data_IF_081883626360
#
_entry.id   IF_081883626360
#
_cell.length_a   1.000
_cell.length_b   1.000
_cell.length_c   1.000
_cell.angle_alpha   90.00
_cell.angle_beta   90.00
_cell.angle_gamma   90.00
#
_symmetry.space_group_name_H-M   'P 1'
#
loop_
_entity.id
_entity.type
_entity.pdbx_description
1 polymer ?
#
# COMPACT_ATOMS: atom_id res chain seq x y z
N UNK A 1 7.61 -23.11 17.99
CA UNK A 1 6.98 -22.73 18.02
C UNK A 1 6.76 -20.82 17.88
N UNK A 2 5.86 -21.19 16.52
CA UNK A 2 5.67 -20.17 15.85
C UNK A 2 4.69 -19.08 16.05
N UNK A 3 5.21 -17.57 16.61
CA UNK A 3 4.45 -16.54 15.82
C UNK A 3 2.98 -16.23 15.84
N UNK A 4 2.38 -16.74 17.12
CA UNK A 4 1.10 -15.96 17.60
C UNK A 4 0.87 -14.69 18.00
N UNK A 5 2.45 -14.14 18.20
CA UNK A 5 2.43 -12.32 17.80
C UNK A 5 2.22 -12.09 16.25
N UNK A 6 3.02 -12.25 15.55
CA UNK A 6 2.14 -11.89 13.97
C UNK A 6 0.68 -11.94 13.78
N UNK A 7 0.56 -13.06 14.06
CA UNK A 7 -1.07 -13.26 13.38
C UNK A 7 -1.93 -12.53 14.27
N UNK A 8 -1.90 -11.57 15.25
CA UNK A 8 -2.40 -10.54 15.83
C UNK A 8 -1.90 -9.14 15.15
N UNK A 9 -1.07 -9.00 14.92
CA UNK A 9 -0.70 -7.91 13.91
C UNK A 9 -1.29 -7.97 12.40
N UNK A 10 -0.31 -8.83 11.78
CA UNK A 10 -0.89 -9.14 10.41
C UNK A 10 -1.90 -10.92 10.26
N UNK A 11 -2.80 -10.50 9.78
CA UNK A 11 -3.57 -11.83 9.68
C UNK A 11 -4.15 -11.81 8.41
N UNK A 12 -4.43 -13.48 7.48
CA UNK A 12 -4.82 -13.42 6.37
C UNK A 12 -5.42 -14.86 6.64
N UNK A 13 -7.13 -14.71 7.33
CA UNK A 13 -8.36 -15.51 7.29
C UNK A 13 -8.93 -15.86 5.90
N UNK A 14 -9.42 -17.15 5.67
CA UNK A 14 -10.28 -17.72 4.62
C UNK A 14 -11.21 -18.74 5.48
N UNK A 15 -12.32 -17.78 5.34
CA UNK A 15 -14.10 -17.98 5.64
C UNK A 15 -14.24 -18.60 4.78
N UNK A 16 -14.96 -20.03 4.64
CA UNK A 16 -15.78 -20.36 3.66
C UNK A 16 -17.35 -19.80 4.16
N UNK A 17 -18.02 -19.27 3.48
CA UNK A 17 -19.68 -18.95 3.62
C UNK A 17 -20.54 -19.77 3.37
N UNK A 18 -21.08 -20.47 4.02
CA UNK A 18 -21.79 -21.17 4.21
C UNK A 18 -23.01 -21.02 4.62
N UNK A 19 -23.69 -19.87 5.19
CA UNK A 19 -24.65 -19.06 5.90
C UNK A 19 -24.08 -17.80 6.22
N UNK A 20 -25.38 -16.84 7.22
CA UNK A 20 -24.74 -15.67 8.03
C UNK A 20 -23.66 -15.55 8.92
N UNK A 21 -22.81 -14.54 9.05
CA UNK A 21 -21.76 -14.69 9.70
C UNK A 21 -21.35 -12.82 9.93
N UNK A 22 -19.92 -12.81 10.37
CA UNK A 22 -19.80 -11.70 10.59
C UNK A 22 -17.86 -11.63 11.00
N UNK A 23 -17.48 -10.60 9.64
CA UNK A 23 -16.06 -10.35 10.73
C UNK A 23 -15.90 -8.40 11.13
N UNK A 24 -14.98 -8.61 12.46
CA UNK A 24 -15.29 -6.83 13.25
C UNK A 24 -13.70 -6.83 13.39
N UNK A 25 -13.54 -5.80 13.68
CA UNK A 25 -12.25 -5.24 14.12
C UNK A 25 -11.67 -5.51 15.51
N UNK A 26 -11.01 -5.74 16.06
CA UNK A 26 -10.44 -6.51 17.06
C UNK A 26 -11.09 -5.61 18.48
N UNK A 27 -11.70 -6.14 19.33
CA UNK A 27 -12.23 -5.70 20.68
C UNK A 27 -13.20 -4.76 20.33
N UNK A 28 -13.88 -4.55 18.93
CA UNK A 28 -15.22 -4.35 18.78
C UNK A 28 -16.68 -3.96 19.95
N UNK A 29 -16.65 -3.31 20.47
CA UNK A 29 -17.61 -1.98 19.84
C UNK A 29 -16.32 -1.06 20.75
N UNK A 30 -15.34 -1.56 21.21
CA UNK A 30 -14.38 -0.53 22.08
C UNK A 30 -13.01 -0.36 20.79
N UNK A 31 -11.88 0.35 20.87
CA UNK A 31 -11.09 1.31 20.12
C UNK A 31 -10.12 -0.45 19.38
N UNK A 32 -10.23 -0.40 18.30
CA UNK A 32 -8.91 -1.29 17.77
C UNK A 32 -7.96 -0.81 17.52
N UNK A 33 -6.69 -2.39 17.97
CA UNK A 33 -5.52 -1.80 18.04
C UNK A 33 -4.77 -1.30 16.84
N UNK A 34 -3.44 -0.33 17.28
CA UNK A 34 -2.69 -0.22 15.53
C UNK A 34 -1.73 -1.11 15.56
N UNK A 35 -1.28 -0.34 14.22
CA UNK A 35 -0.69 -1.09 13.23
C UNK A 35 -1.20 -2.76 12.80
N UNK A 36 -2.56 -2.36 12.61
CA UNK A 36 -3.55 -4.14 12.26
C UNK A 36 -2.80 -3.99 10.50
N UNK A 37 -2.95 -5.06 10.15
CA UNK A 37 -3.22 -5.41 8.92
C UNK A 37 -3.81 -6.58 8.53
N UNK A 38 -5.56 -6.95 8.25
CA UNK A 38 -6.03 -7.90 8.93
C UNK A 38 -6.80 -8.42 7.10
N UNK A 39 -6.63 -9.35 6.74
CA UNK A 39 -7.69 -10.14 5.10
C UNK A 39 -8.65 -10.90 5.74
N UNK A 40 -9.89 -10.83 5.12
CA UNK A 40 -9.99 -11.52 5.32
C UNK A 40 -10.67 -12.08 3.54
N UNK A 41 -10.90 -13.19 3.40
CA UNK A 41 -10.80 -13.99 2.06
C UNK A 41 -12.58 -14.90 2.01
N UNK A 42 -13.52 -13.79 1.60
CA UNK A 42 -14.78 -15.09 1.76
C UNK A 42 -15.18 -15.42 0.48
N UNK A 43 -15.25 -16.94 0.72
CA UNK A 43 -15.44 -17.40 -0.69
C UNK A 43 -16.96 -18.95 -0.20
N UNK A 44 -17.93 -18.51 -1.62
CA UNK A 44 -18.84 -19.24 -1.14
C UNK A 44 -18.93 -19.87 -2.28
N UNK A 45 -20.32 -21.02 -2.04
CA UNK A 45 -20.03 -22.02 -2.97
C UNK A 45 -20.48 -21.36 -4.72
N UNK A 46 -19.92 -22.51 -5.56
CA UNK A 46 -20.39 -22.02 -6.96
C UNK A 46 -21.51 -21.55 -7.22
N UNK A 47 -21.95 -20.05 -8.15
CA UNK A 47 -22.98 -19.99 -8.50
C UNK A 47 -24.12 -19.38 -7.25
N UNK A 48 -22.86 -18.67 -6.70
CA UNK A 48 -23.65 -17.69 -5.19
C UNK A 48 -22.73 -16.58 -5.32
N UNK A 49 -23.45 -15.29 -5.21
CA UNK A 49 -22.91 -13.89 -4.47
C UNK A 49 -22.50 -14.03 -2.54
N UNK A 50 -22.10 -13.25 -2.68
CA UNK A 50 -21.75 -12.97 -0.89
C UNK A 50 -22.19 -11.26 -0.83
N UNK A 51 -23.22 -10.83 0.00
CA UNK A 51 -23.31 -9.67 0.38
C UNK A 51 -22.96 -9.35 1.72
N UNK A 52 -22.56 -8.43 1.51
CA UNK A 52 -21.76 -7.64 3.29
C UNK A 52 -22.74 -6.60 2.91
N UNK A 53 -22.64 -6.10 4.82
CA UNK A 53 -23.66 -5.27 5.30
C UNK A 53 -22.63 -4.81 6.38
N UNK A 54 -22.30 -3.26 6.38
CA UNK A 54 -21.93 -2.84 7.53
C UNK A 54 -22.53 -2.30 9.30
N UNK A 55 -22.45 -2.90 10.32
CA UNK A 55 -23.46 -2.75 11.13
C UNK A 55 -22.97 -0.52 11.68
N UNK A 56 -24.16 -0.33 11.60
CA UNK A 56 -24.20 1.48 12.23
C UNK A 56 -23.40 1.60 12.93
N UNK A 57 -23.18 1.18 13.68
CA UNK A 57 -21.59 1.58 14.51
C UNK A 57 -20.42 1.50 13.94
N UNK A 58 -20.27 2.11 12.78
CA UNK A 58 -19.05 2.28 11.57
C UNK A 58 -18.18 3.22 12.56
N UNK A 59 -17.01 3.23 12.97
CA UNK A 59 -15.95 4.45 13.20
C UNK A 59 -14.50 3.97 13.23
N UNK A 60 -13.53 4.81 12.00
CA UNK A 60 -12.42 4.41 11.83
C UNK A 60 -11.83 6.30 12.00
N UNK A 61 -10.41 6.45 12.43
CA UNK A 61 -9.97 7.22 12.12
C UNK A 61 -10.14 8.34 10.90
N UNK A 62 -10.27 9.54 10.92
CA UNK A 62 -11.15 10.62 9.93
C UNK A 62 -10.53 10.59 8.56
N UNK A 63 -10.65 11.04 7.35
CA UNK A 63 -10.13 10.94 6.37
C UNK A 63 -8.83 12.34 6.22
N UNK A 64 -8.32 12.34 5.52
CA UNK A 64 -7.40 13.68 5.39
C UNK A 64 -7.65 13.96 4.23
N UNK A 65 -8.16 15.08 3.67
CA UNK A 65 -8.92 15.51 2.22
C UNK A 65 -9.29 14.74 1.56
N UNK A 66 -10.29 13.84 1.82
CA UNK A 66 -11.53 13.07 1.43
C UNK A 66 -10.71 11.54 1.30
N UNK A 67 -9.41 11.35 1.66
CA UNK A 67 -8.40 10.62 1.47
C UNK A 67 -8.37 9.80 2.51
N UNK A 68 -9.09 7.93 2.70
CA UNK A 68 -8.95 7.89 4.05
C UNK A 68 -7.19 6.66 3.68
N UNK A 69 -6.71 7.94 3.90
CA UNK A 69 -4.61 7.26 4.16
C UNK A 69 -4.41 6.62 5.32
N UNK A 70 -4.85 6.62 6.41
CA UNK A 70 -4.48 6.40 7.71
C UNK A 70 -5.20 4.82 7.78
N UNK A 71 -5.95 4.78 8.78
CA UNK A 71 -6.99 3.63 9.09
C UNK A 71 -8.05 3.55 7.87
N UNK A 72 -8.53 2.26 7.49
CA UNK A 72 -9.66 2.21 6.41
C UNK A 72 -9.99 0.59 6.60
N UNK A 73 -11.35 0.45 6.15
CA UNK A 73 -11.56 -1.01 5.61
C UNK A 73 -12.13 -0.78 3.86
N UNK A 74 -11.24 -1.55 3.61
CA UNK A 74 -11.31 -1.77 1.90
C UNK A 74 -12.23 -3.19 1.65
N UNK A 75 -12.75 -2.93 0.65
CA UNK A 75 -13.76 -4.45 0.30
C UNK A 75 -13.20 -4.39 -1.66
N UNK A 76 -12.60 -5.86 -2.02
CA UNK A 76 -12.21 -6.07 -3.47
C UNK A 76 -12.65 -6.80 -3.95
N UNK A 77 -13.70 -7.25 -5.07
CA UNK A 77 -13.86 -8.05 -5.82
C UNK A 77 -12.94 -8.90 -6.11
N UNK A 78 -12.24 -10.25 -5.68
CA UNK A 78 -11.02 -11.17 -6.31
C UNK A 78 -11.79 -12.21 -7.50
N UNK A 79 -11.44 -12.26 -8.73
CA UNK A 79 -11.74 -13.10 -9.83
C UNK A 79 -9.87 -13.63 -10.05
N UNK A 80 -9.99 -14.27 -10.92
CA UNK A 80 -9.08 -15.26 -11.11
C UNK A 80 -7.69 -14.20 -12.10
N UNK A 81 -8.32 -12.92 -12.64
CA UNK A 81 -7.29 -12.24 -14.03
C UNK A 81 -7.68 -10.96 -13.68
N UNK A 82 -8.75 -10.31 -12.25
CA UNK A 82 -8.53 -8.71 -11.79
C UNK A 82 -8.91 -9.07 -10.75
N UNK A 83 -8.32 -7.78 -9.93
CA UNK A 83 -9.08 -7.22 -8.48
C UNK A 83 -9.49 -5.67 -8.63
N UNK A 84 -10.77 -5.85 -8.07
CA UNK A 84 -11.56 -4.71 -8.38
C UNK A 84 -12.11 -3.96 -6.93
N UNK A 85 -11.02 -2.83 -6.54
CA UNK A 85 -11.80 -2.42 -5.37
C UNK A 85 -13.37 -1.86 -5.26
N UNK A 86 -13.98 -2.29 -4.66
CA UNK A 86 -15.64 -1.49 -4.47
C UNK A 86 -15.26 -0.59 -3.66
N UNK A 87 -14.63 -0.16 -2.83
CA UNK A 87 -14.59 0.94 -2.11
C UNK A 87 -13.21 0.11 -0.91
N UNK A 88 -12.90 1.96 -0.21
CA UNK A 88 -12.23 1.98 1.02
C UNK A 88 -13.01 3.15 1.58
N UNK A 89 -13.34 2.83 3.00
CA UNK A 89 -14.09 3.65 4.08
C UNK A 89 -13.23 3.68 5.47
N UNK A 90 -13.36 4.98 5.81
CA UNK A 90 -13.06 5.59 7.29
C UNK A 90 -13.92 6.42 7.68
N UNK A 91 -13.54 7.67 8.78
CA UNK A 91 -14.43 8.13 9.48
C UNK A 91 -15.51 7.25 10.14
N UNK A 92 -16.11 8.76 10.46
CA UNK A 92 -17.50 7.98 11.60
C UNK A 92 -18.81 8.77 10.42
N UNK A 93 -18.69 9.41 10.09
CA UNK A 93 -19.75 10.38 9.65
C UNK A 93 -21.08 9.27 9.05
N UNK A 94 -20.89 8.40 8.05
CA UNK A 94 -21.69 7.58 7.36
C UNK A 94 -21.20 6.48 7.23
N UNK A 95 -21.84 5.23 7.46
CA UNK A 95 -21.73 3.74 7.35
C UNK A 95 -22.01 3.65 5.87
N UNK A 96 -20.79 2.74 5.78
CA UNK A 96 -20.75 2.18 3.91
C UNK A 96 -21.72 1.51 3.56
N UNK A 97 -22.22 1.59 2.25
CA UNK A 97 -23.41 0.72 1.32
C UNK A 97 -23.47 -0.76 1.61
N UNK A 98 -24.24 -1.31 1.27
CA UNK A 98 -24.26 -2.85 1.43
C UNK A 98 -24.07 -2.93 -0.09
N UNK A 99 -22.58 -3.76 -0.02
CA UNK A 99 -21.62 -4.77 -1.02
C UNK A 99 -22.46 -5.98 -1.43
N UNK A 100 -22.63 -6.34 -2.85
CA UNK A 100 -23.02 -7.36 -3.44
C UNK A 100 -21.83 -7.95 -3.98
N UNK A 101 -20.91 -8.65 -3.77
CA UNK A 101 -19.76 -9.29 -4.90
C UNK A 101 -19.77 -9.87 -5.94
N UNK A 102 -18.87 -9.69 -6.85
CA UNK A 102 -19.48 -9.71 -8.51
C UNK A 102 -19.25 -11.40 -8.73
N UNK A 103 -18.34 -12.44 -7.70
CA UNK A 103 -18.51 -13.57 -8.12
C UNK A 103 -18.62 -14.13 -6.86
N UNK A 104 -18.44 -15.51 -6.38
CA UNK A 104 -18.42 -15.80 -5.24
C UNK A 104 -16.93 -15.87 -4.42
N UNK A 105 -16.45 -15.14 -4.52
CA UNK A 105 -15.51 -14.52 -3.98
C UNK A 105 -15.41 -13.25 -3.56
N UNK A 106 -14.52 -12.72 -2.49
CA UNK A 106 -14.84 -11.27 -2.02
C UNK A 106 -13.53 -11.09 -0.78
N UNK A 107 -13.04 -10.20 -1.14
CA UNK A 107 -11.77 -9.60 -0.04
C UNK A 107 -12.07 -8.88 0.73
N UNK A 108 -11.87 -9.07 2.04
CA UNK A 108 -11.60 -7.30 3.03
C UNK A 108 -10.62 -7.29 3.82
N UNK A 109 -10.02 -6.01 3.86
CA UNK A 109 -8.68 -5.73 3.74
C UNK A 109 -9.37 -4.45 5.04
N UNK A 110 -8.71 -4.78 6.74
CA UNK A 110 -8.66 -3.82 7.53
C UNK A 110 -6.94 -3.23 7.75
N UNK A 111 -6.83 -2.11 7.51
CA UNK A 111 -5.58 -1.75 7.89
C UNK A 111 -5.78 -0.36 9.55
N UNK A 112 -4.85 -0.32 9.95
CA UNK A 112 -4.56 0.44 11.13
C UNK A 112 -3.31 1.19 11.34
N UNK A 113 -2.98 2.63 11.61
CA UNK A 113 -1.76 3.21 11.47
C UNK A 113 -1.11 3.07 12.97
N UNK A 114 0.13 3.69 13.37
CA UNK A 114 0.52 3.64 14.47
C UNK A 114 0.16 4.87 15.19
N UNK A 115 -0.59 5.82 15.19
CA UNK A 115 -0.89 7.24 15.54
C UNK A 115 -2.32 7.48 16.08
N UNK A 116 -3.21 7.41 15.76
CA UNK A 116 -4.68 8.02 15.66
C UNK A 116 -5.22 5.98 15.93
N UNK A 117 -6.02 6.10 17.18
CA UNK A 117 -7.12 5.09 16.80
C UNK A 117 -8.76 5.38 17.87
N UNK A 118 -9.38 4.75 16.57
CA UNK A 118 -10.80 5.53 17.16
C UNK A 118 -12.10 4.69 17.79
N UNK A 119 -13.07 4.89 17.32
CA UNK A 119 -14.10 4.10 18.20
C UNK A 119 -14.71 4.18 17.38
N UNK A 120 -16.02 3.32 17.13
CA UNK A 120 -16.30 2.00 17.99
C UNK A 120 -15.98 0.92 17.28
N UNK A 121 -14.79 1.20 16.15
CA UNK A 121 -14.29 0.23 15.05
C UNK A 121 -15.55 -0.01 13.84
N UNK A 122 -15.14 -1.33 13.76
CA UNK A 122 -16.03 -1.65 12.57
C UNK A 122 -16.61 -3.43 12.77
N UNK A 123 -17.89 -3.41 12.03
CA UNK A 123 -18.48 -5.04 12.32
C UNK A 123 -19.16 -4.85 11.04
N UNK A 124 -18.83 -6.36 9.97
CA UNK A 124 -19.61 -6.50 8.58
C UNK A 124 -20.45 -7.84 8.98
N UNK A 125 -21.56 -7.62 8.76
CA UNK A 125 -22.34 -8.75 8.69
C UNK A 125 -22.05 -9.79 6.88
N UNK A 126 -21.62 -10.93 6.71
CA UNK A 126 -22.16 -11.98 5.37
C UNK A 126 -22.83 -12.80 5.13
N UNK A 127 -23.66 -12.69 4.47
CA UNK A 127 -24.51 -13.52 3.75
C UNK A 127 -23.99 -14.37 2.24
N UNK A 128 -24.67 -15.28 1.78
CA UNK A 128 -24.81 -15.62 0.59
C UNK A 128 -25.85 -15.35 0.21
N UNK A 129 -25.88 -15.25 -1.04
CA UNK A 129 -27.71 -14.99 -1.82
C UNK A 129 -27.25 -15.82 -2.96
N UNK A 130 -28.50 -16.38 -3.88
CA UNK A 130 -28.66 -17.35 -4.74
C UNK A 130 -29.12 -16.57 -6.05
N UNK A 131 -28.78 -15.41 -5.93
CA UNK A 131 -29.32 -14.69 -7.10
C UNK A 131 -28.12 -14.50 -8.36
N UNK A 132 -27.86 -15.55 -8.29
CA UNK A 132 -26.61 -15.01 -9.81
C UNK A 132 -27.38 -15.32 -10.63
N UNK A 133 -27.75 -13.92 -11.24
CA UNK A 133 -28.20 -13.37 -12.97
C UNK A 133 -26.80 -14.05 -13.15
N UNK A 134 -26.74 -14.41 -14.14
CA UNK A 134 -25.34 -14.87 -15.25
C UNK A 134 -25.27 -13.17 -16.10
N UNK A 135 -24.11 -12.27 -16.00
CA UNK A 135 -24.11 -11.42 -16.88
C UNK A 135 -24.56 -12.22 -18.32
N UNK A 136 -25.81 -12.56 -18.35
CA UNK A 136 -26.89 -12.90 -19.67
C UNK A 136 -26.97 -11.06 -20.02
N UNK A 137 -26.66 -10.62 -21.18
CA UNK A 137 -26.88 -9.16 -21.98
C UNK A 137 -28.32 -8.91 -22.04
N UNK A 138 -28.42 -7.69 -20.83
CA UNK A 138 -29.57 -7.32 -21.30
C UNK A 138 -30.14 -6.53 -22.28
N UNK A 139 -30.23 -7.76 -23.44
CA UNK A 139 -30.68 -7.78 -24.49
C UNK A 139 -31.75 -7.80 -24.26
N UNK A 140 -32.07 -6.08 -24.38
CA UNK A 140 -33.71 -5.81 -24.18
C UNK A 140 -33.42 -4.20 -24.41
N UNK A 141 -32.53 -3.72 -25.31
CA UNK A 141 -32.62 -2.43 -26.34
C UNK A 141 -32.07 -2.48 -27.85
N UNK A 142 -32.32 -3.11 -28.30
CA UNK A 142 -32.75 -3.65 -30.06
C UNK A 142 -33.60 -3.24 -30.70
N UNK A 143 -34.50 -2.62 -30.14
CA UNK A 143 -35.37 -2.46 -31.49
C UNK A 143 -34.59 -1.53 -32.48
N UNK A 144 -34.74 -2.86 -33.52
CA UNK A 144 -35.20 -2.21 -35.17
C UNK A 144 -35.09 -0.40 -35.73
N UNK A 145 -33.81 -0.33 -36.10
CA UNK A 145 -33.91 0.39 -37.15
C UNK A 145 -33.25 -0.23 -38.77
N UNK A 146 -33.85 -0.69 -39.33
CA UNK A 146 -33.83 -0.95 -40.35
C UNK A 146 -34.05 -0.06 -41.38
N UNK A 147 -32.75 0.97 -42.01
CA UNK A 147 -32.46 1.39 -42.54
C UNK A 147 -31.72 1.02 -43.56
N UNK A 148 -32.04 0.41 -44.87
CA UNK A 148 -31.54 -0.21 -46.05
C UNK A 148 -30.27 1.00 -46.63
N UNK A 149 -29.09 0.69 -46.87
CA UNK A 149 -28.58 1.25 -47.61
C UNK A 149 -27.53 -0.11 -48.28
N UNK A 150 -26.94 0.28 -49.26
CA UNK A 150 -26.34 -0.88 -50.22
C UNK A 150 -24.53 -1.28 -49.84
N UNK A 151 -24.59 -2.74 -50.26
CA UNK A 151 -23.50 -2.56 -50.79
C UNK A 151 -22.44 -2.64 -48.91
N UNK A 152 -21.22 -3.66 -49.12
CA UNK A 152 -20.55 -4.83 -49.87
C UNK A 152 -19.91 -5.97 -48.30
N UNK A 153 -19.78 -6.66 -49.47
CA UNK A 153 -19.63 -8.02 -48.66
C UNK A 153 -18.18 -7.76 -48.22
N UNK A 154 -17.85 -8.31 -47.19
CA UNK A 154 -16.21 -8.25 -46.97
C UNK A 154 -16.03 -9.49 -46.13
N UNK A 155 -15.45 -10.50 -47.43
CA UNK A 155 -14.64 -11.95 -46.93
C UNK A 155 -13.94 -11.62 -45.58
N UNK A 156 -14.12 -12.65 -44.96
CA UNK A 156 -12.91 -12.80 -43.84
C UNK A 156 -11.85 -13.64 -44.87
N UNK A 157 -10.39 -13.16 -44.88
CA UNK A 157 -9.48 -13.87 -45.51
C UNK A 157 -9.18 -14.95 -43.75
N UNK A 158 -9.10 -16.15 -44.07
CA UNK A 158 -8.93 -17.42 -43.43
C UNK A 158 -7.49 -17.25 -43.10
N UNK A 159 -6.63 -17.17 -41.56
CA UNK A 159 -5.28 -17.61 -41.31
C UNK A 159 -4.91 -18.88 -41.99
N UNK A 160 -3.67 -18.47 -42.89
CA UNK A 160 -2.96 -18.93 -43.89
C UNK A 160 -1.43 -18.54 -43.80
N UNK A 161 -0.19 -18.63 -43.53
CA UNK A 161 0.96 -18.38 -43.75
C UNK A 161 1.48 -17.49 -44.90
N UNK A 162 2.22 -16.69 -45.19
CA UNK A 162 3.73 -16.99 -44.58
C UNK A 162 4.28 -16.19 -43.78
N UNK A 163 5.29 -16.66 -42.98
CA UNK A 163 6.60 -16.47 -42.33
C UNK A 163 7.08 -15.05 -42.55
N UNK A 164 6.60 -13.38 -42.29
CA UNK A 164 7.54 -12.42 -42.39
C UNK A 164 8.97 -12.80 -41.72
N UNK A 165 10.18 -13.37 -42.69
CA UNK A 165 10.96 -13.22 -42.27
C UNK A 165 11.82 -11.82 -42.60
N UNK A 166 12.87 -11.37 -41.19
CA UNK A 166 13.30 -9.88 -40.93
C UNK A 166 14.19 -9.37 -42.20
N UNK A 167 14.25 -10.17 -43.08
CA UNK A 167 15.39 -10.21 -44.59
C UNK A 167 14.05 -9.34 -45.68
N UNK A 168 12.88 -10.07 -45.31
CA UNK A 168 11.97 -9.42 -46.50
C UNK A 168 10.95 -7.93 -45.98
N UNK A 169 10.93 -7.60 -44.28
CA UNK A 169 10.97 -6.23 -44.07
C UNK A 169 11.95 -5.45 -43.99
N UNK A 170 13.09 -5.57 -43.86
CA UNK A 170 13.94 -4.64 -44.26
C UNK A 170 14.01 -4.16 -45.88
N UNK A 171 13.91 -5.61 -46.72
CA UNK A 171 14.17 -5.33 -48.28
C UNK A 171 12.79 -4.45 -48.47
N UNK A 172 11.46 -3.80 -47.47
CA UNK A 172 10.43 -3.47 -47.94
C UNK A 172 11.09 -1.91 -47.38
N UNK A 173 11.40 -2.23 -46.14
CA UNK A 173 11.94 -0.59 -45.73
C UNK A 173 13.11 -0.13 -46.25
N UNK A 174 13.63 -0.90 -47.01
CA UNK A 174 14.88 -0.32 -48.12
C UNK A 174 14.35 0.56 -49.26
N UNK A 175 13.09 0.36 -49.91
CA UNK A 175 12.33 1.07 -50.84
C UNK A 175 12.20 2.56 -50.19
N UNK A 176 12.50 2.65 -49.23
CA UNK A 176 11.47 4.16 -48.62
C UNK A 176 12.58 4.70 -48.28
N UNK A 177 12.98 5.93 -49.17
CA UNK A 177 14.03 7.09 -48.72
C UNK A 177 13.83 8.23 -47.50
N UNK A 178 12.53 8.25 -46.80
CA UNK A 178 12.55 8.84 -45.67
C UNK A 178 11.87 8.11 -44.62
N UNK A 179 11.76 8.60 -42.92
CA UNK A 179 11.21 8.06 -42.70
C UNK A 179 9.75 8.09 -42.14
N UNK A 180 9.64 9.47 -43.13
CA UNK A 180 8.18 9.97 -42.72
C UNK A 180 7.01 9.08 -44.37
N UNK A 181 7.89 8.63 -45.13
CA UNK A 181 6.88 8.03 -45.95
C UNK A 181 6.84 6.67 -45.90
N UNK A 182 8.03 5.94 -44.87
CA UNK A 182 7.81 5.15 -43.92
C UNK A 182 6.82 4.89 -43.51
N UNK A 183 6.71 5.67 -42.75
CA UNK A 183 5.53 5.98 -41.22
C UNK A 183 3.79 5.93 -42.31
N UNK A 184 3.76 6.94 -43.39
CA UNK A 184 2.41 6.49 -44.19
C UNK A 184 2.19 5.65 -44.61
N UNK A 185 3.03 4.58 -44.91
CA UNK A 185 2.91 3.27 -45.51
C UNK A 185 2.69 2.72 -44.86
N UNK A 186 2.90 1.96 -43.13
CA UNK A 186 3.03 0.93 -42.93
C UNK A 186 1.28 1.63 -41.92
N UNK A 187 1.03 3.40 -41.56
CA UNK A 187 0.09 3.67 -40.45
C UNK A 187 -0.27 5.18 -40.82
N UNK A 188 -1.22 5.09 -42.09
CA UNK A 188 -1.28 6.09 -42.79
C UNK A 188 -2.24 7.10 -42.07
N UNK A 189 -3.16 6.63 -40.52
CA UNK A 189 -4.12 7.17 -40.23
C UNK A 189 -3.28 7.90 -38.86
N UNK A 190 -2.22 7.39 -38.37
CA UNK A 190 -1.48 7.57 -37.16
C UNK A 190 0.01 8.55 -37.14
N UNK A 191 0.69 8.23 -38.56
CA UNK A 191 1.94 8.68 -39.09
C UNK A 191 2.34 9.95 -38.38
N UNK A 192 1.47 10.53 -38.51
CA UNK A 192 1.99 12.37 -37.93
C UNK A 192 2.23 12.18 -35.99
N UNK A 193 1.34 11.80 -35.40
CA UNK A 193 1.52 11.01 -33.89
C UNK A 193 2.95 10.94 -33.76
N UNK A 194 3.41 9.52 -34.47
CA UNK A 194 4.33 8.42 -34.49
C UNK A 194 5.42 9.12 -34.79
N UNK A 195 5.45 9.99 -36.12
CA UNK A 195 6.55 11.04 -35.89
C UNK A 195 7.48 12.41 -34.53
N UNK A 196 5.87 12.46 -34.66
CA UNK A 196 6.19 13.73 -33.28
C UNK A 196 6.60 12.95 -31.83
N UNK A 197 5.87 12.13 -32.00
CA UNK A 197 6.76 10.90 -30.42
C UNK A 197 8.05 10.99 -30.91
N UNK A 198 8.78 10.17 -32.42
CA UNK A 198 9.76 10.10 -32.43
C UNK A 198 11.24 10.88 -32.10
N UNK A 199 10.74 12.32 -31.97
CA UNK A 199 11.46 13.92 -31.96
C UNK A 199 11.61 13.89 -30.27
N UNK A 200 10.72 13.48 -29.17
CA UNK A 200 10.13 13.76 -28.32
C UNK A 200 11.51 12.62 -27.33
N UNK A 201 11.94 11.99 -27.66
CA UNK A 201 12.48 10.57 -27.18
C UNK A 201 13.62 10.89 -25.48
N UNK A 202 12.84 9.98 -25.04
CA UNK A 202 13.70 9.85 -23.37
C UNK A 202 15.21 9.04 -23.67
N UNK A 203 16.07 9.86 -22.54
CA UNK A 203 17.13 8.74 -22.96
C UNK A 203 16.78 7.19 -22.13
N UNK A 204 16.53 6.22 -23.09
CA UNK A 204 16.78 4.43 -23.15
C UNK A 204 18.78 4.22 -22.56
N UNK A 205 18.43 3.61 -21.47
CA UNK A 205 20.16 3.04 -21.24
C UNK A 205 20.86 2.23 -22.09
N UNK A 206 22.05 2.66 -22.06
CA UNK A 206 23.68 1.64 -23.04
C UNK A 206 24.33 1.59 -21.62
N UNK A 207 24.38 0.05 -21.94
CA UNK A 207 25.85 -0.82 -21.15
C UNK A 207 26.91 -0.38 -21.47
N UNK A 208 28.22 -0.92 -20.77
CA UNK A 208 29.53 0.22 -20.44
C UNK A 208 30.05 -0.18 -21.73
N UNK A 209 31.17 1.17 -21.80
CA UNK A 209 32.44 0.78 -22.67
C UNK A 209 33.29 1.45 -21.08
N UNK A 210 34.60 0.94 -20.66
CA UNK A 210 35.57 2.19 -20.17
C UNK A 210 36.07 3.44 -20.68
N UNK A 211 35.92 4.54 -20.69
CA UNK A 211 36.39 5.36 -20.53
C UNK A 211 35.91 6.30 -19.16
N UNK A 212 37.35 6.59 -18.81
CA UNK A 212 37.62 7.23 -17.67
C UNK A 212 37.39 9.07 -18.05
N UNK A 213 36.19 9.38 -18.14
CA UNK A 213 36.31 11.13 -18.40
C UNK A 213 35.36 11.52 -16.79
N UNK A 214 35.79 11.88 -16.34
CA UNK A 214 35.46 13.06 -15.21
C UNK A 214 33.66 13.18 -15.06
N UNK A 215 33.13 12.01 -14.66
CA UNK A 215 31.60 12.08 -14.99
C UNK A 215 30.94 13.67 -14.15
N UNK A 216 30.42 14.05 -14.67
CA UNK A 216 29.32 14.63 -14.60
C UNK A 216 28.35 14.31 -13.52
N UNK A 217 29.14 14.97 -12.06
CA UNK A 217 28.65 14.36 -11.14
C UNK A 217 27.35 14.20 -10.99
N UNK A 218 26.94 13.12 -10.47
CA UNK A 218 25.26 12.92 -10.39
C UNK A 218 24.88 13.70 -9.47
N UNK A 219 24.54 15.08 -8.95
CA UNK A 219 23.54 15.70 -8.21
C UNK A 219 22.84 14.87 -7.31
N UNK A 220 21.92 14.19 -7.85
CA UNK A 220 20.95 13.54 -6.95
C UNK A 220 21.31 12.32 -6.24
N UNK A 221 22.31 11.51 -7.10
CA UNK A 221 22.90 10.94 -5.95
C UNK A 221 24.00 10.96 -4.97
N UNK A 222 24.55 12.61 -5.16
CA UNK A 222 25.86 13.16 -4.25
C UNK A 222 24.47 13.62 -3.39
N UNK A 223 23.21 14.26 -3.44
CA UNK A 223 22.11 14.69 -3.11
C UNK A 223 21.40 13.06 -2.07
N UNK A 224 21.45 12.10 -2.31
CA UNK A 224 21.02 11.24 -1.68
C UNK A 224 22.09 10.70 -0.91
N UNK A 225 23.66 10.34 -1.08
CA UNK A 225 24.51 10.35 -0.46
C UNK A 225 24.60 11.60 1.30
N UNK A 226 24.21 12.64 0.69
CA UNK A 226 23.86 13.66 1.68
C UNK A 226 23.64 13.21 2.59
N UNK A 227 21.89 12.96 1.90
CA UNK A 227 20.89 12.51 2.97
C UNK A 227 21.21 11.55 3.95
N UNK A 228 21.52 10.58 3.43
CA UNK A 228 22.26 9.52 4.36
C UNK A 228 23.28 9.60 5.26
N UNK A 229 23.62 10.40 5.35
CA UNK A 229 24.58 11.15 6.41
C UNK A 229 24.32 12.12 6.85
N UNK A 230 23.26 12.86 6.77
CA UNK A 230 23.11 14.16 7.24
C UNK A 230 21.94 14.07 8.66
N UNK A 231 22.63 14.84 9.47
CA UNK A 231 21.58 15.26 10.89
C UNK A 231 20.28 14.67 10.64
N UNK A 232 19.64 13.83 10.50
CA UNK A 232 18.54 13.53 10.37
C UNK A 232 17.22 12.63 11.41
N UNK A 233 16.05 12.99 11.72
CA UNK A 233 15.68 11.42 12.19
C UNK A 233 15.56 10.09 11.81
N UNK A 234 15.84 8.82 12.24
CA UNK A 234 16.20 7.60 11.95
C UNK A 234 15.23 6.17 13.24
N UNK A 235 15.19 5.69 12.31
CA UNK A 235 14.49 4.72 12.92
C UNK A 235 16.21 4.49 14.20
N UNK A 236 16.00 4.50 15.35
CA UNK A 236 16.82 3.05 16.33
C UNK A 236 15.94 2.61 16.73
N UNK A 237 16.34 1.40 16.96
CA UNK A 237 15.94 0.16 18.14
C UNK A 237 16.08 0.39 19.58
N UNK A 238 15.01 0.81 20.06
CA UNK A 238 15.52 1.55 21.97
C UNK A 238 14.90 -0.32 23.06
N UNK A 239 15.29 -0.36 24.11
CA UNK A 239 15.05 -1.46 24.30
C UNK A 239 14.20 -0.76 25.53
N UNK A 240 13.31 -1.35 25.51
CA UNK A 240 11.92 -0.84 26.68
C UNK A 240 11.77 -0.53 28.11
N UNK A 241 13.13 -2.22 28.83
CA UNK A 241 13.27 -1.46 29.75
C UNK A 241 14.27 -0.85 30.43
N UNK A 242 15.80 -0.54 29.59
CA UNK A 242 16.43 0.83 29.79
C UNK A 242 15.30 2.08 29.48
N UNK A 243 14.66 1.94 28.76
CA UNK A 243 14.07 3.27 28.23
C UNK A 243 12.97 3.81 28.95
N UNK A 244 12.14 2.44 29.59
CA UNK A 244 10.99 3.21 30.53
C UNK A 244 11.59 3.04 31.80
N UNK A 245 13.06 2.64 32.08
CA UNK A 245 13.49 2.56 33.63
C UNK A 245 12.67 1.38 34.42
N UNK A 246 12.09 0.41 33.96
CA UNK A 246 11.25 -0.86 34.44
C UNK A 246 11.95 -2.32 34.68
N UNK A 247 12.17 -2.41 35.80
CA UNK A 247 13.29 -3.69 35.93
C UNK A 247 12.23 -4.93 36.16
N UNK A 248 11.25 -4.71 36.56
CA UNK A 248 10.16 -6.35 37.07
C UNK A 248 9.37 -6.14 36.01
N UNK A 249 9.77 -5.91 34.93
CA UNK A 249 8.07 -6.21 33.88
C UNK A 249 9.24 -6.36 32.87
N UNK A 250 8.21 -7.61 31.62
CA UNK A 250 9.03 -7.60 30.75
C UNK A 250 7.81 -7.69 29.77
N UNK A 251 8.45 -6.46 28.76
CA UNK A 251 7.62 -6.66 27.71
C UNK A 251 7.57 -7.12 26.54
N UNK A 252 7.04 -6.86 25.14
CA UNK A 252 6.87 -7.81 24.21
C UNK A 252 6.50 -6.72 23.00
N UNK A 253 6.84 -6.53 22.06
CA UNK A 253 8.44 -6.95 21.98
C UNK A 253 9.58 -6.02 22.67
N UNK A 254 10.47 -6.80 22.78
CA UNK A 254 11.29 -6.05 24.41
C UNK A 254 12.16 -4.62 23.40
N UNK A 255 12.29 -4.93 21.84
CA UNK A 255 12.64 -3.51 21.54
C UNK A 255 11.75 -3.09 20.47
N UNK A 256 11.71 -1.62 20.45
CA UNK A 256 10.48 -0.81 19.29
C UNK A 256 11.40 0.31 18.32
N UNK A 257 11.58 0.47 17.17
CA UNK A 257 11.50 1.70 16.68
C UNK A 257 11.04 2.95 16.96
N UNK A 258 12.22 3.84 17.39
CA UNK A 258 11.62 5.16 17.58
C UNK A 258 12.73 6.02 16.54
N UNK A 259 12.22 7.41 16.71
CA UNK A 259 12.86 8.00 15.77
C UNK A 259 13.68 8.58 16.55
N UNK A 260 15.02 8.50 16.27
CA UNK A 260 16.10 9.46 17.17
C UNK A 260 16.97 10.14 16.23
N UNK A 261 17.63 11.20 16.85
CA UNK A 261 18.64 12.29 15.67
C UNK A 261 20.02 11.58 15.49
N UNK A 262 20.33 11.04 14.17
CA UNK A 262 21.93 10.34 13.72
C UNK A 262 22.31 10.61 12.38
N UNK A 263 23.62 10.99 12.44
CA UNK A 263 23.89 11.46 11.22
C UNK A 263 25.24 12.29 11.46
N UNK A 264 25.75 12.72 10.56
CA UNK A 264 26.60 13.98 10.45
C UNK A 264 26.03 15.16 10.74
N UNK A 265 26.60 16.12 11.43
CA UNK A 265 26.67 17.81 10.98
C UNK A 265 27.40 18.39 10.02
N UNK A 266 27.32 18.95 9.05
CA UNK A 266 28.05 19.71 8.11
C UNK A 266 28.43 20.50 8.88
N UNK A 267 29.52 20.68 9.73
CA UNK A 267 30.47 21.84 10.29
C UNK A 267 31.45 22.37 8.91
N UNK A 268 31.26 23.31 8.01
CA UNK A 268 32.50 24.03 7.61
C UNK A 268 33.79 23.83 8.48
N UNK A 269 35.07 23.83 8.23
CA UNK A 269 36.27 23.83 8.26
C UNK A 269 37.17 23.54 9.44
N UNK A 270 38.44 23.43 9.63
CA UNK A 270 39.20 22.50 10.42
C UNK A 270 39.62 23.14 11.42
N UNK A 271 38.84 23.91 11.92
CA UNK A 271 38.60 24.33 13.46
C UNK A 271 37.70 24.18 14.15
N UNK A 272 36.63 23.78 13.89
CA UNK A 272 35.16 23.21 14.41
C UNK A 272 35.10 21.87 14.77
N UNK A 273 35.80 21.57 15.86
CA UNK A 273 36.10 19.96 16.76
C UNK A 273 34.88 19.48 17.18
N UNK A 274 33.58 19.94 17.43
CA UNK A 274 32.72 19.59 18.02
C UNK A 274 31.22 20.09 17.40
N UNK A 275 30.61 19.44 16.51
CA UNK A 275 29.59 19.75 15.96
C UNK A 275 28.44 18.51 16.22
N UNK A 276 27.17 18.71 17.26
CA UNK A 276 26.58 16.81 17.42
C UNK A 276 25.34 17.41 17.07
N UNK A 277 24.58 16.16 16.66
CA UNK A 277 23.09 16.09 16.27
C UNK A 277 22.58 16.03 17.11
N UNK A 278 21.39 16.55 17.45
CA UNK A 278 20.71 16.46 18.38
C UNK A 278 18.96 17.26 18.28
N UNK A 279 18.24 16.58 19.35
CA UNK A 279 16.85 16.96 19.04
C UNK A 279 16.44 18.82 18.63
N UNK A 280 16.16 18.93 17.66
CA UNK A 280 15.20 20.05 17.86
C UNK A 280 14.08 20.24 18.52
N UNK A 281 13.14 18.95 18.35
CA UNK A 281 11.84 18.91 18.74
C UNK A 281 11.57 17.27 18.86
N UNK A 282 11.46 17.31 19.84
CA UNK A 282 10.97 15.77 20.67
C UNK A 282 9.23 15.83 21.20
N UNK A 283 8.53 14.82 20.22
CA UNK A 283 7.30 14.66 20.94
C UNK A 283 6.99 12.98 21.52
N UNK A 284 5.96 12.98 22.23
CA UNK A 284 6.09 12.00 23.18
C UNK A 284 4.66 11.03 22.05
N UNK A 285 4.93 9.73 22.04
CA UNK A 285 3.90 9.02 20.80
C UNK A 285 3.91 7.51 21.67
N UNK A 286 2.45 7.01 21.80
CA UNK A 286 2.30 5.73 22.56
C UNK A 286 2.20 4.34 21.24
N UNK A 287 2.78 2.96 22.27
CA UNK A 287 2.99 2.28 21.71
C UNK A 287 2.27 1.60 22.54
N UNK A 288 1.66 0.54 21.62
CA UNK A 288 1.06 -0.39 22.27
C UNK A 288 1.80 -1.42 22.25
N UNK A 289 1.88 -2.56 23.70
CA UNK A 289 2.97 -3.58 23.72
C UNK A 289 2.33 -4.06 25.00
N UNK A 290 2.52 -5.42 25.13
CA UNK A 290 2.38 -6.63 26.08
C UNK A 290 3.38 -6.39 26.99
N UNK A 291 2.61 -6.06 28.48
CA UNK A 291 3.24 -6.14 29.52
C UNK A 291 3.03 -7.24 30.52
N UNK A 292 4.26 -8.55 31.18
CA UNK A 292 4.08 -9.39 31.54
C UNK A 292 4.80 -8.78 33.00
N UNK A 293 3.83 -9.08 34.14
CA UNK A 293 4.41 -8.93 35.64
C UNK A 293 4.66 -10.08 36.05
N UNK A 294 6.06 -10.54 36.53
CA UNK A 294 6.36 -11.74 37.12
C UNK A 294 5.77 -11.65 38.49
N UNK A 295 4.82 -12.03 39.48
CA UNK A 295 4.10 -12.19 40.70
C UNK A 295 5.12 -12.93 41.13
N UNK A 296 4.85 -12.93 42.28
CA UNK A 296 5.71 -13.69 43.75
C UNK A 296 4.55 -15.26 43.38
N UNK A 297 5.24 -16.48 43.19
CA UNK A 297 4.75 -17.80 43.40
C UNK A 297 3.64 -17.89 44.78
N UNK A 298 2.51 -17.48 44.48
CA UNK A 298 1.96 -17.80 45.32
C UNK A 298 0.65 -19.18 44.50
N UNK A 299 1.23 -20.44 44.94
CA UNK A 299 0.97 -21.75 44.55
C UNK A 299 -0.47 -22.16 44.62
N UNK A 300 -1.37 -21.82 43.23
CA UNK A 300 -2.66 -21.68 43.34
C UNK A 300 -3.31 -20.67 42.32
N UNK A 301 -3.01 -20.26 41.19
CA UNK A 301 -3.89 -19.63 40.16
C UNK A 301 -3.36 -19.40 38.92
N UNK A 302 -2.97 -20.27 38.19
CA UNK A 302 -1.85 -19.96 36.85
C UNK A 302 -2.57 -18.87 35.96
N UNK A 303 -3.10 -17.77 36.42
CA UNK A 303 -3.78 -16.62 35.54
C UNK A 303 -2.38 -16.00 35.05
N UNK A 304 -2.56 -16.19 33.50
CA UNK A 304 -1.40 -15.31 33.07
C UNK A 304 -1.43 -14.05 33.40
N UNK A 305 -0.35 -12.71 33.99
CA UNK A 305 -0.79 -11.39 34.18
C UNK A 305 -0.20 -10.80 32.76
N UNK A 306 -0.69 -11.15 31.84
CA UNK A 306 -0.24 -10.81 30.56
C UNK A 306 -1.29 -9.26 30.39
N UNK A 307 -1.21 -8.14 30.22
CA UNK A 307 -1.69 -6.92 29.79
C UNK A 307 -1.32 -6.36 28.73
N UNK A 308 -2.11 -5.63 27.62
CA UNK A 308 -1.95 -5.66 26.55
C UNK A 308 -1.61 -3.59 27.30
N UNK A 309 -1.11 -2.57 27.19
CA UNK A 309 -0.76 -1.47 27.49
C UNK A 309 -0.52 -0.77 27.05
N UNK A 310 -0.49 0.64 26.80
CA UNK A 310 -0.19 1.81 26.18
C UNK A 310 1.29 2.47 27.00
N UNK A 311 2.45 2.11 26.08
CA UNK A 311 3.51 2.59 26.80
C UNK A 311 3.87 4.43 26.44
N UNK A 312 4.74 5.20 26.70
CA UNK A 312 5.49 6.52 26.05
C UNK A 312 6.57 6.40 25.71
N UNK A 313 7.12 6.64 24.70
CA UNK A 313 8.42 6.90 24.03
C UNK A 313 8.51 8.42 23.48
N UNK A 314 9.45 8.76 23.90
CA UNK A 314 10.10 10.20 23.29
C UNK A 314 10.97 9.75 21.78
N UNK A 315 9.80 10.64 21.10
CA UNK A 315 10.52 10.57 19.14
C UNK A 315 10.59 11.94 18.85
N UNK A 316 12.06 11.76 18.19
CA UNK A 316 12.85 12.98 17.93
C UNK A 316 12.02 13.45 16.36
N UNK A 317 11.34 14.41 16.19
CA UNK A 317 10.31 14.96 15.39
C UNK A 317 11.26 15.65 14.21
N UNK A 318 12.28 16.75 14.99
CA UNK A 318 13.10 17.29 14.07
C UNK A 318 14.56 17.41 14.71
N UNK A 319 15.88 17.23 13.99
CA UNK A 319 16.99 16.97 14.63
C UNK A 319 17.59 18.69 13.93
N UNK A 320 19.02 18.77 14.57
CA UNK A 320 19.31 20.21 14.64
C UNK A 320 21.12 19.78 15.06
N UNK A 321 21.54 20.54 14.62
CA UNK A 321 22.94 20.37 14.33
C UNK A 321 23.53 21.87 15.49
N UNK A 322 24.06 21.08 17.17
CA UNK A 322 24.45 22.40 17.97
C UNK A 322 25.93 22.40 17.41
N UNK A 323 26.47 23.08 17.41
CA UNK A 323 27.63 23.43 17.18
C UNK A 323 28.13 24.44 18.30
N UNK A 324 29.39 24.58 19.06
CA UNK A 324 29.83 25.26 20.02
C UNK A 324 30.38 26.59 19.54
N UNK A 325 30.25 27.29 18.40
CA UNK A 325 30.27 28.46 17.85
C UNK A 325 29.19 28.98 18.10
N UNK A 326 28.75 30.13 18.05
CA UNK A 326 27.46 31.29 18.11
C UNK A 326 27.91 31.35 16.12
N UNK A 327 26.78 31.67 15.49
CA UNK A 327 26.78 32.30 14.09
C UNK A 327 26.93 33.44 13.95
N UNK A 328 27.83 34.09 13.44
CA UNK A 328 27.57 35.30 13.07
C UNK A 328 26.48 36.05 12.30
N UNK A 329 26.28 36.89 12.85
CA UNK A 329 24.57 37.45 12.37
C UNK A 329 24.69 37.92 11.18
#
# INVERSE_FOLDING_TARGET
ESNHLTDLYRRDETIQVTGNGHVQSPRFPNSYPRNLLLTWRLLSREKTRIQLAFDNQFGLEEAENDICRYDFVEVEDVSETSTIIRGRWCGHRDVPPRITSRTNHIKITFKSDDYFVAKPGFKIYYSFVEDFQPAAASETNWESVTSSVSGVSYHSPSVTDPTLTADALDKTVSEFDTVEDLLKHFNPESWQEDLENLYLDTPHHRGRSYHDRKSKVDLDRLNDDVKRYSCTPRNYSVNLREELKVTNVVFFPRCLLVQRCGGNCGCGSASWKSCSCSSGKTVKKYHEVLQFEPGHLRRRARAKRMALVDIQLDHHERCDCICSGRPPR
#
